data_IF_906088788683
#
_entry.id   IF_906088788683
#
_cell.length_a   1.000
_cell.length_b   1.000
_cell.length_c   1.000
_cell.angle_alpha   90.00
_cell.angle_beta   90.00
_cell.angle_gamma   90.00
#
_symmetry.space_group_name_H-M   'P 1'
#
loop_
_entity.id
_entity.type
_entity.pdbx_description
1 polymer ?
#
# COMPACT_ATOMS: atom_id res chain seq x y z
N UNK A 1 -16.34 -26.03 -13.54
CA UNK A 1 -14.80 -25.23 -13.81
C UNK A 1 -14.86 -23.84 -13.56
N UNK A 2 -16.03 -23.39 -13.36
CA UNK A 2 -16.38 -21.54 -12.97
C UNK A 2 -16.17 -21.24 -11.27
N UNK A 3 -16.91 -22.64 -10.13
CA UNK A 3 -16.86 -22.53 -8.95
C UNK A 3 -15.16 -22.87 -8.29
N UNK A 4 -14.51 -23.22 -8.94
CA UNK A 4 -12.80 -23.56 -8.59
C UNK A 4 -12.52 -22.29 -8.58
N UNK A 5 -12.41 -21.46 -9.85
CA UNK A 5 -11.74 -20.39 -10.33
C UNK A 5 -12.24 -19.46 -9.23
N UNK A 6 -13.50 -18.67 -9.05
CA UNK A 6 -14.05 -17.82 -7.93
C UNK A 6 -13.54 -18.06 -7.18
N UNK A 7 -13.40 -19.34 -6.17
CA UNK A 7 -12.79 -19.57 -4.76
C UNK A 7 -11.49 -19.52 -4.79
N UNK A 8 -10.43 -19.83 -5.76
CA UNK A 8 -8.84 -19.24 -5.90
C UNK A 8 -8.97 -17.80 -5.47
N UNK A 9 -9.73 -17.07 -6.22
CA UNK A 9 -9.78 -15.29 -6.17
C UNK A 9 -9.93 -15.46 -5.11
N UNK A 10 -11.37 -15.67 -4.56
CA UNK A 10 -11.59 -14.99 -3.04
C UNK A 10 -10.19 -15.15 -2.09
N UNK A 11 -9.66 -16.59 -1.92
CA UNK A 11 -8.06 -16.71 -1.27
C UNK A 11 -7.68 -16.14 -1.47
N UNK A 12 -7.13 -15.88 -2.65
CA UNK A 12 -5.78 -14.89 -3.17
C UNK A 12 -6.10 -13.33 -2.46
N UNK A 13 -7.17 -13.09 -2.68
CA UNK A 13 -7.91 -11.49 -1.84
C UNK A 13 -8.04 -11.85 -0.61
N UNK A 14 -8.69 -12.63 0.19
CA UNK A 14 -8.38 -12.56 1.62
C UNK A 14 -6.87 -12.68 2.29
N UNK A 15 -5.69 -13.78 1.70
CA UNK A 15 -4.76 -14.16 2.19
C UNK A 15 -4.03 -12.52 1.99
N UNK A 16 -3.65 -11.72 0.72
CA UNK A 16 -2.84 -10.89 0.49
C UNK A 16 -3.25 -9.52 1.15
N UNK A 17 -4.36 -9.46 0.89
CA UNK A 17 -4.89 -8.26 1.93
C UNK A 17 -4.70 -8.67 3.57
N UNK A 18 -4.73 -9.72 4.24
CA UNK A 18 -4.24 -9.89 5.34
C UNK A 18 -2.82 -9.78 5.67
N UNK A 19 -2.35 -10.41 4.91
CA UNK A 19 -1.02 -10.41 4.93
C UNK A 19 -0.41 -8.91 4.87
N UNK A 20 -1.04 -8.02 3.85
CA UNK A 20 -0.85 -6.79 3.64
C UNK A 20 -1.11 -6.02 5.11
N UNK A 21 -1.83 -6.40 5.45
CA UNK A 21 -2.50 -5.28 6.64
C UNK A 21 -1.58 -5.64 7.61
N UNK A 22 -1.27 -6.66 7.82
CA UNK A 22 -0.57 -7.50 9.18
C UNK A 22 0.91 -6.65 9.09
N UNK A 23 1.32 -7.66 7.46
CA UNK A 23 3.26 -6.66 7.39
C UNK A 23 3.11 -5.02 7.47
N UNK A 24 2.16 -4.21 7.24
CA UNK A 24 2.17 -2.36 7.48
C UNK A 24 1.96 -2.83 8.89
N UNK A 25 1.32 -3.12 9.84
CA UNK A 25 1.04 -2.78 11.33
C UNK A 25 2.05 -2.80 11.77
N UNK A 26 2.34 -4.21 11.70
CA UNK A 26 3.81 -4.97 11.93
C UNK A 26 5.07 -3.96 12.01
N UNK A 27 5.24 -3.32 10.58
CA UNK A 27 6.03 -2.38 10.57
C UNK A 27 6.07 -1.44 11.41
N UNK A 28 4.81 -0.52 11.54
CA UNK A 28 4.61 0.75 12.40
C UNK A 28 5.09 -0.06 13.56
N UNK A 29 4.40 -0.73 14.29
CA UNK A 29 4.48 -1.32 15.32
C UNK A 29 6.45 -1.85 15.87
N UNK A 30 7.08 -1.89 15.00
CA UNK A 30 8.16 -2.15 15.39
C UNK A 30 9.46 -0.99 15.52
N UNK A 31 8.73 0.06 15.06
CA UNK A 31 9.04 1.28 14.36
C UNK A 31 8.75 2.04 15.84
N UNK A 32 7.82 1.96 16.78
CA UNK A 32 7.67 2.68 17.95
C UNK A 32 8.38 3.58 18.54
N UNK A 33 9.31 2.91 18.79
CA UNK A 33 10.64 3.56 19.57
C UNK A 33 11.54 3.65 19.00
N UNK A 34 11.57 3.98 17.32
CA UNK A 34 12.48 4.97 16.62
C UNK A 34 12.30 6.20 16.23
N UNK A 35 12.98 7.26 16.64
CA UNK A 35 12.21 9.10 16.44
C UNK A 35 12.03 9.24 15.05
N UNK A 36 10.65 9.88 15.34
CA UNK A 36 10.32 10.86 13.95
C UNK A 36 10.76 9.94 12.58
N UNK A 37 10.55 9.16 12.39
CA UNK A 37 10.58 7.89 10.97
C UNK A 37 9.43 8.75 10.29
N UNK A 38 9.62 8.95 9.03
CA UNK A 38 8.88 9.41 7.65
C UNK A 38 8.77 11.15 7.65
N UNK A 39 9.48 11.63 8.26
CA UNK A 39 9.57 13.61 8.56
C UNK A 39 10.47 13.79 7.79
N UNK A 40 10.47 14.11 6.74
CA UNK A 40 11.70 14.94 5.82
C UNK A 40 12.84 16.39 6.46
N UNK A 41 12.12 16.70 7.48
CA UNK A 41 12.68 17.48 8.58
C UNK A 41 13.50 17.28 9.44
N UNK A 42 13.46 15.47 9.83
CA UNK A 42 13.94 15.35 10.95
C UNK A 42 14.93 13.52 10.64
N UNK A 43 15.11 13.77 9.54
CA UNK A 43 16.33 12.61 8.26
C UNK A 43 17.60 12.00 9.76
N UNK A 44 17.64 13.50 10.19
CA UNK A 44 19.16 13.06 10.89
C UNK A 44 18.61 12.69 12.15
N UNK A 45 17.66 12.55 12.60
CA UNK A 45 17.22 11.81 13.84
C UNK A 45 16.59 10.68 13.59
N UNK A 46 15.87 10.47 12.65
CA UNK A 46 15.77 8.94 12.32
C UNK A 46 17.22 8.10 11.68
N UNK A 47 17.73 8.75 10.97
CA UNK A 47 19.30 7.68 10.48
C UNK A 47 19.81 7.75 12.08
N UNK A 48 19.94 8.19 13.52
CA UNK A 48 20.69 8.08 14.28
C UNK A 48 19.26 6.98 14.91
N UNK A 49 18.52 7.11 15.15
CA UNK A 49 17.36 5.61 15.14
C UNK A 49 17.52 4.68 14.70
N UNK A 50 18.14 4.92 13.13
CA UNK A 50 18.37 3.39 12.76
C UNK A 50 19.21 3.12 13.32
N UNK A 51 20.40 3.60 13.43
CA UNK A 51 21.76 2.96 14.54
C UNK A 51 21.64 2.33 15.38
N UNK A 52 20.74 3.50 16.02
CA UNK A 52 20.53 2.93 17.82
C UNK A 52 19.56 1.48 18.28
N UNK A 53 18.57 1.29 16.90
CA UNK A 53 17.77 0.45 16.95
C UNK A 53 18.14 -0.72 15.99
N UNK A 54 18.59 -1.17 15.62
CA UNK A 54 19.20 -1.81 14.49
C UNK A 54 18.51 -3.26 14.40
N UNK A 55 17.74 -3.91 14.88
CA UNK A 55 16.83 -5.36 15.13
C UNK A 55 15.42 -4.57 14.69
N UNK A 56 15.17 -3.31 15.33
CA UNK A 56 13.82 -3.27 15.02
C UNK A 56 13.48 -2.78 13.67
N UNK A 57 14.12 -2.02 12.93
CA UNK A 57 14.46 -1.66 11.69
C UNK A 57 14.23 -2.87 11.09
N UNK A 58 15.20 -3.92 11.34
CA UNK A 58 15.36 -4.99 10.17
C UNK A 58 13.88 -5.56 10.38
N UNK A 59 13.41 -5.55 11.50
CA UNK A 59 11.76 -6.44 11.91
C UNK A 59 10.96 -5.76 10.72
N UNK A 60 10.99 -4.54 11.12
CA UNK A 60 9.89 -3.19 10.33
C UNK A 60 10.24 -3.22 9.08
N UNK A 61 11.33 -3.43 8.37
CA UNK A 61 11.83 -3.20 6.96
C UNK A 61 11.50 -4.83 6.37
N UNK A 62 11.24 -6.00 7.07
CA UNK A 62 10.93 -7.20 6.73
C UNK A 62 9.27 -7.36 6.38
N UNK A 63 8.69 -6.63 7.61
CA UNK A 63 7.53 -6.73 7.60
C UNK A 63 6.57 -5.73 6.34
N UNK A 64 7.46 -4.38 6.63
CA UNK A 64 6.65 -3.83 5.54
C UNK A 64 6.73 -4.10 3.67
N UNK A 65 8.07 -4.79 3.96
CA UNK A 65 8.52 -4.98 2.57
C UNK A 65 7.34 -6.66 2.14
N UNK A 66 7.30 -7.13 2.84
CA UNK A 66 6.00 -8.95 2.87
C UNK A 66 4.81 -8.01 2.43
N UNK A 67 4.49 -7.12 3.67
CA UNK A 67 3.28 -6.34 3.42
C UNK A 67 3.02 -5.56 2.16
N UNK A 68 3.72 -5.22 1.69
CA UNK A 68 3.56 -4.17 0.29
C UNK A 68 3.63 -5.11 -0.65
N UNK A 69 4.18 -6.10 -0.87
CA UNK A 69 4.25 -7.08 -1.86
C UNK A 69 2.89 -8.03 -2.13
N UNK A 70 2.21 -8.27 -0.95
CA UNK A 70 1.24 -8.59 -0.42
C UNK A 70 -0.03 -7.68 -0.98
N UNK A 71 -0.04 -6.63 -0.63
CA UNK A 71 -0.94 -5.51 -1.10
C UNK A 71 -1.02 -5.21 -2.76
N UNK A 72 0.18 -5.59 -3.08
CA UNK A 72 0.24 -5.25 -4.45
C UNK A 72 -0.17 -6.66 -5.71
N UNK A 73 -0.35 -7.74 -4.89
CA UNK A 73 -1.25 -8.84 -5.24
C UNK A 73 -2.42 -8.48 -5.20
N UNK A 74 -2.67 -7.90 -3.76
CA UNK A 74 -4.32 -7.64 -3.44
C UNK A 74 -4.93 -6.73 -4.30
N UNK A 75 -4.17 -5.77 -4.93
CA UNK A 75 -4.39 -4.40 -5.52
C UNK A 75 -4.97 -5.12 -7.25
N UNK A 76 -3.98 -5.42 -7.69
CA UNK A 76 -4.19 -6.48 -9.27
C UNK A 76 -5.33 -7.58 -9.07
N UNK A 77 -5.65 -8.37 -8.32
CA UNK A 77 -6.79 -9.00 -8.18
C UNK A 77 -7.78 -8.75 -8.05
N UNK A 78 -7.77 -7.77 -6.98
CA UNK A 78 -9.11 -7.04 -6.65
C UNK A 78 -9.68 -6.25 -8.06
N UNK A 79 -8.89 -5.52 -8.63
CA UNK A 79 -8.74 -4.63 -9.88
C UNK A 79 -9.37 -5.21 -11.22
N UNK A 80 -9.06 -7.02 -11.11
CA UNK A 80 -9.37 -7.76 -12.08
C UNK A 80 -10.94 -8.54 -11.57
N UNK A 81 -11.12 -8.44 -10.31
CA UNK A 81 -12.83 -8.93 -9.78
C UNK A 81 -13.34 -7.83 -10.47
N UNK A 82 -13.08 -6.38 -10.21
CA UNK A 82 -14.25 -5.42 -10.67
C UNK A 82 -14.31 -5.17 -12.11
N UNK A 83 -13.06 -5.73 -13.15
CA UNK A 83 -13.42 -6.09 -14.37
C UNK A 83 -13.69 -5.21 -15.22
N UNK A 84 -13.25 -3.82 -15.36
CA UNK A 84 -13.38 -2.92 -15.83
C UNK A 84 -12.04 -2.55 -16.12
N UNK A 85 -12.09 -1.88 -17.39
CA UNK A 85 -10.47 -1.03 -17.80
C UNK A 85 -10.08 -0.06 -16.81
N UNK A 86 -10.71 0.42 -16.13
CA UNK A 86 -10.50 1.82 -15.37
C UNK A 86 -10.32 1.26 -14.07
N UNK A 87 -10.80 0.00 -13.86
CA UNK A 87 -10.34 -0.38 -12.06
C UNK A 87 -9.03 -1.24 -12.36
N UNK A 88 -9.03 -1.73 -13.45
CA UNK A 88 -7.56 -2.27 -13.74
C UNK A 88 -6.20 -1.74 -13.91
N UNK A 89 -6.67 0.04 -14.34
CA UNK A 89 -5.92 0.79 -14.82
C UNK A 89 -5.17 1.08 -13.00
N UNK A 90 -6.31 1.65 -12.21
CA UNK A 90 -6.51 1.81 -10.68
C UNK A 90 -5.18 0.66 -9.81
N UNK A 91 -5.62 -0.65 -10.08
CA UNK A 91 -4.83 -1.60 -9.54
C UNK A 91 -3.63 -2.27 -9.86
N UNK A 92 -3.02 -1.66 -11.25
CA UNK A 92 -1.55 -1.71 -11.85
C UNK A 92 -0.86 0.01 -10.71
N UNK A 93 -2.15 0.47 -11.03
CA UNK A 93 -0.46 2.13 -10.16
C UNK A 93 -0.96 1.99 -8.71
N UNK A 94 -1.72 1.02 -8.40
CA UNK A 94 -1.57 0.79 -6.99
C UNK A 94 -0.60 0.11 -6.49
N UNK A 95 -0.55 -1.00 -7.54
CA UNK A 95 0.60 -2.16 -7.32
C UNK A 95 2.13 -2.01 -7.56
N UNK A 96 2.13 -0.80 -8.32
CA UNK A 96 3.26 -0.17 -8.96
C UNK A 96 3.66 0.66 -7.53
N UNK A 97 2.68 1.18 -6.98
CA UNK A 97 3.27 2.25 -5.84
C UNK A 97 3.84 0.80 -5.03
N UNK A 98 2.90 0.46 -4.29
CA UNK A 98 3.23 -1.25 -3.17
C UNK A 98 4.52 -1.74 -4.26
N UNK A 99 5.05 -2.34 -4.56
CA UNK A 99 6.39 -2.38 -4.81
C UNK A 99 7.54 -1.18 -5.04
N UNK A 100 7.03 -0.10 -5.55
CA UNK A 100 7.99 0.94 -5.13
C UNK A 100 8.65 1.01 -3.76
N UNK A 101 7.92 1.22 -2.99
CA UNK A 101 7.76 1.78 -1.59
C UNK A 101 8.29 0.37 -1.11
N UNK A 102 8.33 -1.00 -1.18
CA UNK A 102 8.49 -2.20 -1.06
C UNK A 102 10.14 -2.29 -1.23
N UNK A 103 11.22 -1.56 -2.21
CA UNK A 103 11.89 -1.30 -2.39
C UNK A 103 12.90 -0.32 -1.77
N UNK A 104 12.18 0.82 -1.15
CA UNK A 104 12.31 1.74 -0.68
C UNK A 104 12.38 1.61 1.45
N UNK A 105 11.72 0.44 1.49
CA UNK A 105 11.75 0.13 2.57
C UNK A 105 13.08 -1.19 3.04
N UNK A 106 13.63 -1.95 1.99
CA UNK A 106 14.77 -1.96 2.01
C UNK A 106 16.54 -1.17 1.99
N UNK A 107 16.23 0.37 2.31
CA UNK A 107 17.21 0.99 2.34
C UNK A 107 17.90 1.22 4.22
N UNK A 108 16.86 1.37 4.75
CA UNK A 108 17.06 1.44 6.19
C UNK A 108 17.50 0.19 6.89
N UNK A 109 17.04 -1.33 6.21
CA UNK A 109 17.50 -2.52 6.43
C UNK A 109 19.12 -2.68 6.22
N UNK A 110 19.11 -1.89 4.66
CA UNK A 110 21.01 -1.69 4.34
C UNK A 110 21.64 -1.32 5.05
N UNK A 111 21.38 0.29 5.70
CA UNK A 111 21.92 0.63 6.73
C UNK A 111 21.92 0.08 7.49
N UNK A 112 20.90 -0.46 8.31
CA UNK A 112 21.11 -0.91 9.95
C UNK A 112 21.96 -2.60 9.88
N UNK A 113 22.05 -2.89 8.77
CA UNK A 113 22.95 -4.50 8.58
C UNK A 113 24.40 -4.08 7.94
N UNK A 114 24.57 -3.52 6.88
CA UNK A 114 25.84 -3.08 6.70
C UNK A 114 26.40 -1.67 6.43
N UNK A 115 26.19 -1.14 7.49
CA UNK A 115 26.50 0.67 7.54
C UNK A 115 27.38 0.66 9.30
N UNK A 116 28.45 1.12 9.67
CA UNK A 116 28.69 0.84 10.62
C UNK A 116 28.25 2.52 11.29
N UNK A 117 28.58 2.80 12.92
CA UNK A 117 27.82 4.02 13.24
C UNK A 117 29.25 4.73 13.26
N UNK A 118 28.75 6.13 12.52
CA UNK A 118 29.89 7.51 12.16
C UNK A 118 29.61 8.55 11.26
N UNK A 119 29.82 9.55 12.03
CA UNK A 119 29.58 10.77 10.96
C UNK A 119 30.17 10.84 9.51
N UNK A 120 30.62 9.50 9.30
CA UNK A 120 31.01 9.61 8.00
C UNK A 120 30.00 8.70 7.22
N UNK A 121 29.21 7.89 8.07
CA UNK A 121 27.72 7.37 7.37
C UNK A 121 26.78 8.43 6.90
N UNK A 122 26.89 8.98 7.79
CA UNK A 122 25.26 10.46 7.89
C UNK A 122 25.24 10.61 6.13
N UNK A 123 25.66 10.99 5.17
CA UNK A 123 25.60 11.43 4.28
C UNK A 123 24.76 10.57 3.26
N UNK A 124 25.35 9.46 3.50
CA UNK A 124 25.05 8.21 2.92
C UNK A 124 23.40 7.63 3.75
N UNK A 125 23.38 7.68 4.63
CA UNK A 125 22.19 7.74 5.39
C UNK A 125 21.27 8.10 5.51
N UNK A 126 21.16 9.85 5.08
CA UNK A 126 20.19 10.89 4.23
C UNK A 126 19.84 10.37 3.11
N UNK A 127 21.14 10.13 2.41
CA UNK A 127 20.21 9.78 0.67
C UNK A 127 19.61 8.63 0.94
N UNK A 128 20.21 7.44 1.46
CA UNK A 128 19.22 6.31 1.30
C UNK A 128 17.58 6.14 1.89
N UNK A 129 17.60 7.27 3.40
CA UNK A 129 16.62 7.43 3.95
C UNK A 129 15.58 8.70 2.98
N UNK A 130 16.01 9.26 2.30
CA UNK A 130 15.71 10.31 1.62
C UNK A 130 15.08 9.49 0.15
N UNK A 131 15.50 8.05 -0.34
CA UNK A 131 15.06 7.32 -1.18
C UNK A 131 13.53 6.82 -0.78
N UNK A 132 13.60 6.16 0.72
CA UNK A 132 12.79 5.82 0.97
C UNK A 132 11.54 6.64 1.23
N UNK A 133 12.14 7.93 1.77
CA UNK A 133 10.78 8.87 1.99
C UNK A 133 10.24 9.19 0.41
N UNK A 134 10.51 9.27 -0.42
CA UNK A 134 10.61 9.47 -1.88
C UNK A 134 9.78 8.39 -2.48
N UNK A 135 9.77 7.33 -2.16
CA UNK A 135 8.96 6.11 -2.64
C UNK A 135 7.65 5.64 -1.38
N UNK A 136 7.84 6.28 -0.11
CA UNK A 136 6.69 5.92 0.42
C UNK A 136 5.71 7.36 0.10
N UNK A 137 6.17 8.43 -0.21
CA UNK A 137 5.48 9.51 -1.08
C UNK A 137 4.55 9.13 -2.34
N UNK A 138 5.45 8.37 -2.79
CA UNK A 138 5.02 7.44 -4.60
C UNK A 138 4.23 6.55 -4.20
N UNK A 139 4.00 5.98 -3.06
CA UNK A 139 3.43 5.17 -2.63
C UNK A 139 1.84 5.76 -2.34
N UNK A 140 1.70 6.28 -1.57
CA UNK A 140 0.82 7.31 -1.49
C UNK A 140 0.25 8.55 -2.18
N UNK A 141 0.56 8.25 -3.26
CA UNK A 141 0.01 9.15 -4.70
C UNK A 141 -0.57 8.12 -5.58
N UNK A 142 -0.19 7.03 -5.76
CA UNK A 142 -0.01 5.79 -6.39
C UNK A 142 -1.59 5.12 -5.86
N UNK A 143 -1.15 4.69 -4.21
CA UNK A 143 -2.59 4.51 -3.97
C UNK A 143 -3.69 5.17 -4.12
N UNK A 144 -3.25 6.50 -3.96
CA UNK A 144 -4.28 7.42 -3.32
C UNK A 144 -4.80 7.06 -5.06
N UNK A 145 -4.20 7.35 -5.84
CA UNK A 145 -5.18 7.49 -7.30
C UNK A 145 -5.45 5.89 -7.51
N UNK A 146 -5.09 4.83 -7.28
CA UNK A 146 -5.44 3.52 -7.53
C UNK A 146 -6.73 3.49 -7.19
N UNK A 147 -6.93 3.73 -5.98
CA UNK A 147 -7.93 3.32 -5.21
C UNK A 147 -9.21 4.62 -5.55
N UNK A 148 -9.09 5.77 -5.74
CA UNK A 148 -10.32 6.32 -6.77
C UNK A 148 -10.80 5.68 -7.65
N UNK A 149 -9.90 5.31 -8.51
CA UNK A 149 -10.08 4.88 -9.94
C UNK A 149 -10.88 3.31 -9.67
N UNK A 150 -10.36 2.22 -8.79
CA UNK A 150 -11.27 1.11 -8.91
C UNK A 150 -12.49 1.18 -7.74
N UNK A 151 -12.36 2.65 -6.70
CA UNK A 151 -14.00 3.20 -6.31
C UNK A 151 -14.82 3.23 -7.24
N UNK A 152 -14.64 4.39 -8.37
CA UNK A 152 -15.61 4.61 -9.36
C UNK A 152 -16.00 3.92 -9.88
N UNK A 153 -15.60 2.56 -9.97
CA UNK A 153 -15.83 1.44 -11.23
C UNK A 153 -16.34 0.54 -10.21
N UNK A 154 -16.81 1.06 -8.91
CA UNK A 154 -17.16 -0.26 -8.08
C UNK A 154 -18.71 -0.61 -8.35
N UNK A 155 -19.13 -1.92 -8.14
CA UNK A 155 -20.66 -2.35 -8.18
C UNK A 155 -21.87 -1.38 -7.55
N UNK A 156 -22.53 -1.37 -7.81
CA UNK A 156 -24.00 -1.07 -7.02
C UNK A 156 -24.12 -1.10 -5.70
N UNK A 157 -24.32 -2.59 -5.78
CA UNK A 157 -23.91 -3.17 -4.52
C UNK A 157 -23.22 -3.45 -3.21
N UNK A 158 -22.21 -2.24 -3.44
CA UNK A 158 -21.17 -2.24 -2.58
C UNK A 158 -20.92 -0.62 -1.92
N UNK A 159 -21.75 0.14 -2.00
CA UNK A 159 -21.58 1.79 -1.99
C UNK A 159 -20.63 2.16 -0.61
N UNK A 160 -20.89 1.30 0.60
CA UNK A 160 -19.60 1.27 1.45
C UNK A 160 -18.17 1.39 0.95
N UNK A 161 -18.29 0.52 0.40
CA UNK A 161 -16.68 0.40 0.16
C UNK A 161 -15.86 0.60 -1.06
N UNK A 162 -16.77 1.35 -1.86
CA UNK A 162 -16.79 2.04 -3.21
C UNK A 162 -16.83 3.93 -2.31
N UNK A 163 -17.21 4.06 -1.32
CA UNK A 163 -17.08 5.56 -0.67
C UNK A 163 -15.84 5.28 0.04
N UNK A 164 -15.34 4.16 0.92
CA UNK A 164 -14.43 3.92 1.35
C UNK A 164 -13.17 3.91 0.51
N UNK A 165 -13.32 3.27 -0.06
CA UNK A 165 -12.18 2.98 -1.61
C UNK A 165 -11.53 4.46 -1.90
N UNK A 166 -12.72 5.38 -2.36
CA UNK A 166 -12.37 6.97 -2.81
C UNK A 166 -11.93 8.03 -1.69
N UNK A 167 -12.40 7.56 -0.37
CA UNK A 167 -12.36 8.48 0.78
C UNK A 167 -10.84 7.96 1.07
N UNK A 168 -10.26 6.90 1.32
CA UNK A 168 -9.02 6.45 1.76
C UNK A 168 -8.32 6.51 0.32
N UNK A 169 -8.66 6.77 -0.57
CA UNK A 169 -7.60 7.20 -1.76
C UNK A 169 -7.36 8.90 -1.83
N UNK A 170 -8.57 9.14 -1.39
CA UNK A 170 -8.27 11.02 -1.27
C UNK A 170 -7.65 11.20 0.02
N UNK A 171 -7.80 10.39 1.00
CA UNK A 171 -6.74 11.48 2.25
C UNK A 171 -5.41 10.90 2.39
N UNK A 172 -5.00 9.81 1.47
CA UNK A 172 -3.70 9.26 0.92
C UNK A 172 -2.50 10.30 0.33
N UNK A 173 -3.48 11.49 -0.88
CA UNK A 173 -3.30 12.34 -1.95
C UNK A 173 -1.75 13.23 -1.03
N UNK A 174 -2.59 13.77 0.05
CA UNK A 174 -1.71 14.79 0.65
C UNK A 174 -0.37 14.62 1.42
N UNK A 175 -0.49 12.76 1.54
CA UNK A 175 0.51 12.03 2.82
C UNK A 175 2.08 12.39 1.00
N UNK A 176 1.49 12.53 0.11
CA UNK A 176 2.22 11.88 -1.04
C UNK A 176 3.41 13.41 -1.06
N UNK A 177 3.15 14.58 -0.15
CA UNK A 177 3.83 15.74 -0.33
C UNK A 177 4.52 15.62 0.84
N UNK A 178 4.73 14.61 2.16
CA UNK A 178 5.62 14.41 2.47
C UNK A 178 7.39 14.34 2.58
N UNK A 179 7.43 13.89 1.04
CA UNK A 179 9.04 13.85 1.19
C UNK A 179 9.64 15.36 0.91
N UNK A 180 8.55 16.08 0.76
CA UNK A 180 8.98 17.93 0.80
C UNK A 180 8.54 18.77 2.02
N UNK A 181 7.38 18.48 2.78
CA UNK A 181 6.41 19.00 3.78
C UNK A 181 6.36 18.07 4.96
N UNK A 182 6.89 18.07 6.25
CA UNK A 182 6.53 17.68 7.14
C UNK A 182 4.78 17.29 7.60
N UNK A 183 4.01 18.68 7.92
CA UNK A 183 2.48 18.44 8.30
C UNK A 183 2.18 17.18 7.22
N UNK A 184 2.74 17.12 5.96
CA UNK A 184 1.84 16.30 4.95
C UNK A 184 2.22 14.69 5.65
N UNK A 185 2.80 14.40 6.68
CA UNK A 185 3.23 13.17 7.42
C UNK A 185 1.98 13.00 8.69
N UNK A 186 1.94 14.15 9.04
CA UNK A 186 0.53 13.90 9.92
C UNK A 186 -0.66 13.62 9.59
N UNK A 187 -1.04 13.62 7.89
CA UNK A 187 -2.49 13.64 7.15
C UNK A 187 -2.41 11.72 7.51
N UNK A 188 -0.98 10.87 7.58
CA UNK A 188 -0.80 9.26 7.54
C UNK A 188 -1.51 8.60 8.91
N UNK A 189 -1.63 9.42 9.82
CA UNK A 189 -2.78 9.07 10.61
C UNK A 189 -4.20 8.75 10.70
N UNK A 190 -4.43 9.48 9.84
CA UNK A 190 -5.85 9.11 9.47
C UNK A 190 -5.75 8.11 8.02
N UNK A 191 -5.26 8.53 7.38
CA UNK A 191 -5.28 7.88 5.98
C UNK A 191 -4.94 6.18 5.95
N UNK A 192 -3.64 5.95 6.80
CA UNK A 192 -3.15 4.59 7.51
C UNK A 192 -4.52 3.79 7.73
N UNK A 193 -5.21 4.11 8.80
CA UNK A 193 -6.02 3.05 9.40
C UNK A 193 -7.27 3.39 7.94
N UNK A 194 -7.68 4.00 7.25
CA UNK A 194 -9.35 4.26 6.43
C UNK A 194 -8.19 3.18 5.50
N UNK A 195 -6.81 3.21 4.83
CA UNK A 195 -6.98 2.10 3.57
C UNK A 195 -6.51 0.84 4.35
N UNK A 196 -6.15 0.73 5.08
CA UNK A 196 -6.18 -0.52 5.80
C UNK A 196 -7.68 -1.19 6.43
N UNK A 197 -8.50 -0.18 6.76
CA UNK A 197 -9.78 -0.88 6.84
C UNK A 197 -10.36 -0.98 5.62
N UNK A 198 -10.21 -0.61 4.74
CA UNK A 198 -10.63 -0.34 3.23
C UNK A 198 -10.09 -2.18 2.53
N UNK A 199 -8.66 -2.28 2.47
CA UNK A 199 -8.59 -3.57 2.34
C UNK A 199 -8.72 -4.84 3.27
N UNK A 200 -9.04 -4.49 4.28
CA UNK A 200 -9.64 -5.31 5.48
C UNK A 200 -10.69 -6.08 5.24
N UNK A 201 -12.01 -4.82 4.67
CA UNK A 201 -12.98 -5.25 4.76
C UNK A 201 -13.34 -5.84 3.30
N UNK A 202 -12.61 -5.45 2.36
CA UNK A 202 -12.23 -6.02 1.03
C UNK A 202 -12.18 -7.18 0.54
N UNK A 203 -11.22 -7.56 1.44
CA UNK A 203 -10.48 -9.05 1.69
C UNK A 203 -11.58 -10.27 2.22
N UNK A 204 -12.43 -9.62 3.29
CA UNK A 204 -13.27 -10.16 3.98
C UNK A 204 -14.84 -10.62 2.95
N UNK A 205 -14.91 -9.57 2.28
CA UNK A 205 -16.44 -9.41 1.60
C UNK A 205 -16.27 -10.71 0.84
N UNK A 206 -17.38 -11.35 0.39
CA UNK A 206 -18.13 -12.86 -0.21
C UNK A 206 -18.13 -11.96 -1.73
N UNK A 207 -17.22 -12.56 -2.82
CA UNK A 207 -17.52 -12.25 -4.07
C UNK A 207 -18.93 -13.17 -4.77
N UNK A 208 -19.90 -11.96 -4.83
CA UNK A 208 -21.06 -12.77 -5.31
C UNK A 208 -20.06 -13.37 -6.88
N UNK A 209 -20.28 -14.80 -7.00
CA UNK A 209 -19.81 -15.09 -8.75
C UNK A 209 -20.05 -14.14 -9.52
N UNK A 210 -18.65 -13.67 -10.04
CA UNK A 210 -19.21 -12.77 -10.82
C UNK A 210 -19.85 -13.40 -11.75
N UNK A 211 -21.49 -12.76 -12.47
CA UNK A 211 -22.22 -13.68 -13.17
C UNK A 211 -21.54 -13.27 -14.40
N UNK A 212 -21.25 -14.61 -14.98
CA UNK A 212 -20.94 -14.64 -16.01
C UNK A 212 -21.52 -14.79 -17.22
N UNK A 213 -22.99 -14.54 -17.00
CA UNK A 213 -24.20 -13.82 -17.92
C UNK A 213 -24.11 -12.43 -17.89
N UNK A 214 -23.83 -11.62 -16.73
CA UNK A 214 -24.07 -10.14 -16.98
C UNK A 214 -23.13 -9.87 -17.98
N UNK A 215 -21.60 -10.57 -18.18
CA UNK A 215 -20.70 -9.52 -19.51
C UNK A 215 -21.28 -10.34 -20.42
N UNK A 216 -21.45 -11.16 -20.54
CA UNK A 216 -21.99 -11.98 -22.11
C UNK A 216 -23.33 -11.17 -22.48
N UNK A 217 -24.43 -10.50 -21.72
CA UNK A 217 -25.41 -10.02 -22.39
C UNK A 217 -25.04 -8.40 -22.74
N UNK A 218 -24.04 -7.90 -22.30
CA UNK A 218 -23.82 -6.42 -22.76
C UNK A 218 -22.88 -6.54 -24.11
N UNK A 219 -22.28 -7.19 -23.99
CA UNK A 219 -21.32 -7.86 -25.21
C UNK A 219 -22.36 -8.05 -26.78
N UNK A 220 -23.46 -8.63 -26.42
CA UNK A 220 -24.43 -8.94 -27.14
C UNK A 220 -25.19 -7.89 -27.79
N UNK A 221 -25.84 -7.03 -26.43
CA UNK A 221 -25.95 -5.84 -27.04
C UNK A 221 -25.50 -4.59 -27.51
N UNK A 222 -24.16 -4.68 -27.21
CA UNK A 222 -23.39 -3.66 -28.12
C UNK A 222 -22.72 -3.99 -29.35
N UNK A 223 -23.06 -5.39 -29.97
CA UNK A 223 -22.77 -5.66 -31.35
C UNK A 223 -24.05 -5.77 -31.79
N UNK A 224 -25.11 -5.35 -31.68
CA UNK A 224 -26.15 -4.89 -32.57
C UNK A 224 -26.61 -3.18 -32.58
#
# INVERSE_FOLDING_TARGET
>A
MSDMKSKRIDRVLLLSGLLGVLGNVLGVAFLYNVPTAYRVGSIDAWASGVFAHPSQVNASAVSFTLGLIALAVFGLTLSEHLGTRLARTGGWIFAMGCLANAVGTVTPLVLATHTGVGLEVMPVARALLGVTLTLDALFNLTLGVGLILMGIRWPPGGSVLRWLAIVSGAASLPVAAQAFYDPASDVLRFSGPLWLAFVLISAFRRWPEADAGMYQHRTKEMAR
#
